data_IF_587012529638
#
_entry.id   IF_587012529638
#
_cell.length_a   1.000
_cell.length_b   1.000
_cell.length_c   1.000
_cell.angle_alpha   90.00
_cell.angle_beta   90.00
_cell.angle_gamma   90.00
#
_symmetry.space_group_name_H-M   'P 1'
#
loop_
_entity.id
_entity.type
_entity.pdbx_description
1 polymer ?
#
# COMPACT_ATOMS: atom_id res chain seq x y z
N UNK A 1 -24.26 7.71 -12.83
CA UNK A 1 -24.17 7.78 -10.94
C UNK A 1 -22.48 8.45 -11.66
N UNK A 2 -21.44 9.19 -10.49
CA UNK A 2 -21.17 9.85 -10.62
C UNK A 2 -19.46 9.07 -9.55
N UNK A 3 -18.19 8.62 -10.38
CA UNK A 3 -16.98 8.19 -9.87
C UNK A 3 -16.89 8.58 -8.71
N UNK A 4 -16.18 7.89 -7.53
CA UNK A 4 -15.99 8.88 -6.49
C UNK A 4 -14.11 9.28 -6.56
N UNK A 5 -14.10 10.80 -6.58
CA UNK A 5 -12.51 11.31 -7.09
C UNK A 5 -12.04 10.69 -5.71
N UNK A 6 -10.73 10.16 -6.18
CA UNK A 6 -9.49 9.96 -5.26
C UNK A 6 -8.07 10.34 -5.75
N UNK A 7 -7.30 10.90 -4.39
CA UNK A 7 -6.30 11.03 -4.49
C UNK A 7 -5.10 10.00 -4.24
N UNK A 8 -4.20 9.78 -5.05
CA UNK A 8 -2.87 8.83 -4.99
C UNK A 8 -1.86 10.29 -4.06
N UNK A 9 -1.62 10.04 -3.16
CA UNK A 9 -0.15 11.08 -2.65
C UNK A 9 0.92 10.47 -1.74
N UNK A 10 2.13 11.10 -1.46
CA UNK A 10 2.88 10.40 -0.23
C UNK A 10 2.39 10.49 0.93
N UNK A 11 2.74 9.75 2.13
CA UNK A 11 2.22 10.02 3.14
C UNK A 11 2.72 10.87 3.60
N UNK A 12 1.98 11.72 4.63
CA UNK A 12 2.35 12.90 5.49
C UNK A 12 2.17 11.82 6.94
N UNK A 13 2.79 12.63 7.73
CA UNK A 13 2.80 12.40 9.43
C UNK A 13 1.56 12.54 10.20
N UNK A 14 1.19 13.38 9.49
CA UNK A 14 -0.33 13.85 10.57
C UNK A 14 -1.02 12.36 9.13
N UNK A 15 -1.09 11.75 8.65
CA UNK A 15 -1.70 10.37 8.41
C UNK A 15 -1.31 8.87 9.17
N UNK A 16 -0.53 9.37 10.17
CA UNK A 16 0.19 8.23 11.02
C UNK A 16 -1.25 7.14 11.47
N UNK A 17 -1.77 8.35 12.16
CA UNK A 17 -3.19 7.45 13.34
C UNK A 17 -4.15 6.99 12.22
N UNK A 18 -4.57 7.59 11.04
CA UNK A 18 -5.67 7.06 9.96
C UNK A 18 -5.14 5.72 9.26
N UNK A 19 -3.58 5.73 9.08
CA UNK A 19 -3.11 4.63 8.31
C UNK A 19 -3.13 3.17 9.50
N UNK A 20 -2.71 3.79 10.17
CA UNK A 20 -2.22 2.49 11.24
C UNK A 20 -4.07 1.80 11.97
N UNK A 21 -4.71 2.84 11.74
CA UNK A 21 -6.35 2.50 12.07
C UNK A 21 -6.51 1.40 10.98
N UNK A 22 -6.46 1.86 9.56
CA UNK A 22 -6.69 1.02 8.65
C UNK A 22 -5.79 -0.22 8.59
N UNK A 23 -5.02 -0.46 8.74
CA UNK A 23 -4.20 -1.37 8.60
C UNK A 23 -4.09 -2.11 9.68
N UNK A 24 -5.34 -1.85 10.86
CA UNK A 24 -5.98 -3.39 12.05
C UNK A 24 -7.03 -3.51 11.75
N UNK A 25 -7.87 -2.67 11.12
CA UNK A 25 -9.36 -2.73 9.90
C UNK A 25 -8.34 -3.97 9.12
N UNK A 26 -7.60 -3.29 8.15
CA UNK A 26 -7.31 -4.99 7.05
C UNK A 26 -6.74 -5.89 7.93
N UNK A 27 -6.39 -6.20 8.98
CA UNK A 27 -6.00 -7.50 9.78
C UNK A 27 -4.82 -7.46 9.42
N UNK A 28 -3.67 -6.31 9.55
CA UNK A 28 -2.54 -6.35 8.46
C UNK A 28 -0.92 -6.08 9.94
N UNK A 29 -1.84 -5.64 11.21
CA UNK A 29 -1.09 -5.86 11.85
C UNK A 29 -0.97 -6.91 12.89
N UNK A 30 0.08 -7.74 13.83
CA UNK A 30 0.53 -8.52 14.26
C UNK A 30 0.81 -8.38 15.47
N UNK A 31 0.67 -9.14 16.95
CA UNK A 31 1.39 -8.71 18.45
C UNK A 31 3.07 -8.65 18.39
N UNK A 32 3.50 -9.62 17.02
CA UNK A 32 5.34 -9.12 16.88
C UNK A 32 5.24 -7.78 16.08
N UNK A 33 4.59 -7.06 15.47
CA UNK A 33 4.55 -6.11 14.59
C UNK A 33 4.06 -4.81 15.26
N UNK A 34 5.02 -4.09 14.80
CA UNK A 34 5.24 -2.30 15.65
C UNK A 34 4.75 -1.26 13.55
N UNK A 35 3.20 -1.19 13.79
CA UNK A 35 3.35 -0.25 12.56
C UNK A 35 3.68 1.07 13.12
N UNK A 36 4.04 1.65 14.02
CA UNK A 36 4.43 2.92 13.93
C UNK A 36 5.80 2.76 13.85
N UNK A 37 6.85 1.94 14.29
CA UNK A 37 8.08 1.69 14.14
C UNK A 37 8.40 1.42 12.81
N UNK A 38 7.61 0.76 11.87
CA UNK A 38 7.53 0.35 10.24
C UNK A 38 7.43 1.95 9.70
N UNK A 39 6.63 2.65 9.90
CA UNK A 39 6.56 3.92 9.37
C UNK A 39 7.99 4.65 9.78
N UNK A 40 8.06 4.97 11.09
CA UNK A 40 9.08 5.62 10.95
C UNK A 40 10.36 5.22 10.72
N UNK A 41 10.23 3.57 10.22
CA UNK A 41 11.61 3.43 8.97
C UNK A 41 11.29 3.35 7.73
N UNK A 42 10.19 3.48 7.36
CA UNK A 42 10.02 3.71 5.86
C UNK A 42 10.46 5.39 5.35
N UNK A 43 10.03 6.19 6.82
CA UNK A 43 10.26 7.91 6.07
C UNK A 43 11.62 7.95 6.15
N UNK A 44 12.61 6.95 6.72
CA UNK A 44 13.74 7.11 6.67
C UNK A 44 14.50 6.84 5.05
N UNK A 45 13.62 5.85 4.07
CA UNK A 45 14.10 4.95 3.32
C UNK A 45 13.22 5.11 2.24
N UNK A 46 13.08 5.52 0.84
CA UNK A 46 12.48 6.08 -0.12
C UNK A 46 10.84 6.46 0.32
N UNK A 47 10.96 7.45 0.95
CA UNK A 47 9.55 7.83 2.11
C UNK A 47 8.36 8.22 0.61
N UNK A 48 8.79 8.69 -0.45
CA UNK A 48 7.92 8.87 -1.70
C UNK A 48 7.36 7.93 -1.90
N UNK A 49 7.74 6.52 -2.02
CA UNK A 49 7.57 5.58 -2.20
C UNK A 49 6.45 4.98 -0.92
N UNK A 50 6.09 5.75 0.03
CA UNK A 50 4.95 5.32 0.90
C UNK A 50 3.56 6.32 0.52
N UNK A 51 3.06 5.73 0.42
CA UNK A 51 1.57 6.13 -0.45
C UNK A 51 0.20 5.97 0.10
N UNK A 52 -0.26 7.26 -0.04
CA UNK A 52 -1.96 6.55 0.38
C UNK A 52 -2.93 7.00 -0.60
N UNK A 53 -4.08 6.32 -0.52
CA UNK A 53 -5.05 6.88 -1.53
C UNK A 53 -6.31 7.53 -0.54
N UNK A 54 -6.62 8.58 -0.77
CA UNK A 54 -8.17 9.46 -0.29
C UNK A 54 -9.29 9.57 -0.90
N UNK A 55 -10.09 9.34 -0.35
CA UNK A 55 -11.18 9.78 -1.01
C UNK A 55 -12.19 10.66 0.03
N UNK A 56 -12.46 11.89 -0.67
CA UNK A 56 -13.15 12.88 0.24
C UNK A 56 -12.66 13.54 1.72
N UNK A 57 -11.22 13.46 1.60
CA UNK A 57 -10.13 13.50 3.08
C UNK A 57 -9.98 12.53 3.93
N UNK A 58 -10.86 11.55 3.44
CA UNK A 58 -10.25 10.20 4.21
C UNK A 58 -9.40 9.32 4.00
N UNK A 59 -8.61 8.72 4.17
CA UNK A 59 -7.67 7.67 3.94
C UNK A 59 -8.09 6.34 3.76
N UNK A 60 -8.14 5.95 2.55
CA UNK A 60 -9.24 4.67 2.28
C UNK A 60 -8.32 3.64 1.91
N UNK A 61 -6.77 3.46 1.60
CA UNK A 61 -6.01 3.05 1.33
C UNK A 61 -4.29 3.34 1.38
N UNK A 62 -3.89 2.44 1.49
CA UNK A 62 -2.02 2.22 1.08
C UNK A 62 -1.83 1.51 0.71
N UNK A 63 0.10 1.80 0.46
CA UNK A 63 1.00 0.84 -0.25
C UNK A 63 2.26 1.34 0.56
N UNK A 64 3.12 0.63 0.41
CA UNK A 64 4.81 0.83 0.75
C UNK A 64 5.35 0.18 -0.06
N UNK A 65 6.24 1.10 -0.55
CA UNK A 65 7.07 0.50 -1.94
C UNK A 65 8.39 1.10 -1.76
N UNK A 66 9.48 -0.25 -2.20
CA UNK A 66 10.62 0.28 -2.40
C UNK A 66 11.48 -0.58 -3.53
N UNK A 67 12.81 0.31 -4.15
CA UNK A 67 13.32 -0.20 -4.90
C UNK A 67 15.29 -0.20 -4.31
N UNK A 68 15.39 -1.95 -4.21
CA UNK A 68 16.78 -2.14 -3.43
C UNK A 68 17.62 -2.21 -4.76
N UNK A 69 17.37 -1.65 -6.28
CA UNK A 69 18.58 -1.52 -7.13
C UNK A 69 18.65 -2.95 -7.78
N UNK A 70 17.72 -4.02 -7.56
CA UNK A 70 17.49 -5.23 -8.24
C UNK A 70 15.99 -5.08 -8.25
N UNK A 71 15.36 -5.35 -7.70
CA UNK A 71 13.73 -5.73 -6.89
C UNK A 71 13.05 -4.58 -6.67
N UNK A 72 11.73 -4.10 -7.24
CA UNK A 72 10.59 -3.73 -6.43
C UNK A 72 9.83 -4.17 -5.29
N UNK A 73 10.18 -4.25 -3.94
CA UNK A 73 8.99 -4.66 -3.06
C UNK A 73 8.02 -3.99 -2.66
N UNK A 74 7.28 -4.73 -2.02
CA UNK A 74 5.54 -3.89 -1.75
C UNK A 74 5.23 -4.41 -0.44
N UNK A 75 4.87 -3.58 0.51
CA UNK A 75 4.52 -4.32 1.28
C UNK A 75 3.22 -2.86 2.11
N UNK A 76 2.56 -3.60 2.90
CA UNK A 76 0.74 -2.73 3.49
C UNK A 76 0.27 -2.34 2.39
N UNK A 77 0.01 -3.23 0.91
CA UNK A 77 -1.03 -2.63 0.43
C UNK A 77 -2.43 -2.97 1.09
N UNK A 78 -3.04 -2.35 1.62
CA UNK A 78 -4.44 -1.97 2.33
C UNK A 78 -5.48 -1.58 1.62
N UNK A 79 -6.48 -1.36 1.43
CA UNK A 79 -7.84 -0.92 0.95
C UNK A 79 -9.25 -0.99 2.27
N UNK A 80 -9.27 -0.38 2.41
CA UNK A 80 -10.82 -0.25 3.56
C UNK A 80 -11.75 -1.03 3.09
N UNK A 81 -12.32 -2.12 3.75
CA UNK A 81 -13.62 -3.15 3.94
C UNK A 81 -14.58 -2.63 2.86
N UNK A 82 -14.78 -1.49 3.01
CA UNK A 82 -15.73 -0.31 2.81
C UNK A 82 -15.67 -0.08 1.16
N UNK A 83 -14.38 -0.68 0.65
CA UNK A 83 -13.97 -0.08 -0.52
C UNK A 83 -13.41 -0.66 -1.55
N UNK A 84 -13.41 -2.05 -0.76
CA UNK A 84 -12.50 -3.16 -1.75
C UNK A 84 -13.81 -3.63 -2.64
N UNK A 85 -13.18 -4.24 -4.03
CA UNK A 85 -13.87 -4.92 -4.56
C UNK A 85 -14.58 -3.81 -5.93
N UNK A 86 -13.62 -2.73 -5.46
CA UNK A 86 -14.17 -1.23 -6.60
C UNK A 86 -12.77 -1.15 -7.41
N UNK A 87 -11.66 -1.62 -7.11
CA UNK A 87 -10.50 -1.41 -8.07
C UNK A 87 -9.51 -0.58 -7.67
N UNK A 88 -9.68 0.31 -6.42
CA UNK A 88 -8.67 0.51 -5.42
C UNK A 88 -7.16 0.13 -5.56
N UNK A 89 -7.58 -1.38 -5.04
CA UNK A 89 -5.95 -2.46 -5.01
C UNK A 89 -5.10 -2.33 -6.17
N UNK A 90 -5.82 -2.34 -7.05
CA UNK A 90 -5.45 -2.51 -8.23
C UNK A 90 -4.65 -1.28 -9.46
N UNK A 91 -5.46 0.18 -8.50
CA UNK A 91 -5.09 1.89 -8.70
C UNK A 91 -3.97 1.62 -8.36
N UNK A 92 -3.74 1.22 -6.95
CA UNK A 92 -2.48 1.41 -5.84
C UNK A 92 -1.45 0.81 -6.63
N UNK A 93 -1.66 -0.48 -7.16
CA UNK A 93 -0.70 -1.28 -7.80
C UNK A 93 0.31 -0.78 -9.03
N UNK A 94 -0.87 -0.16 -9.82
CA UNK A 94 -0.74 0.34 -11.12
C UNK A 94 0.47 1.67 -11.23
N UNK A 95 -0.46 2.44 -10.09
CA UNK A 95 0.49 3.56 -9.80
C UNK A 95 1.84 3.80 -8.88
N UNK A 96 1.96 2.44 -8.07
CA UNK A 96 3.06 2.22 -7.89
C UNK A 96 4.24 1.16 -8.68
N UNK A 97 3.85 0.60 -9.78
CA UNK A 97 4.59 0.08 -11.01
C UNK A 97 4.76 0.87 -11.46
N UNK A 98 4.39 2.07 -11.97
CA UNK A 98 4.24 3.24 -12.79
C UNK A 98 5.77 3.79 -11.99
N UNK A 99 5.61 4.23 -10.97
CA UNK A 99 6.72 4.48 -9.96
C UNK A 99 8.30 4.17 -10.26
N UNK A 100 8.39 2.79 -9.88
CA UNK A 100 9.19 1.93 -9.69
C UNK A 100 9.75 1.85 -10.88
N UNK A 101 9.12 1.58 -12.38
CA UNK A 101 9.46 1.71 -13.66
C UNK A 101 10.11 3.01 -14.00
N UNK A 102 9.93 3.64 -13.55
CA UNK A 102 11.04 5.07 -13.68
C UNK A 102 11.87 5.23 -12.88
N UNK A 103 11.96 4.76 -11.88
CA UNK A 103 13.55 3.89 -10.64
C UNK A 103 14.09 3.46 -11.45
N UNK A 104 14.06 2.42 -12.68
CA UNK A 104 14.59 1.40 -13.17
C UNK A 104 14.36 -0.12 -12.99
N UNK A 105 13.42 0.00 -11.77
CA UNK A 105 12.96 -1.28 -11.59
C UNK A 105 12.36 -2.34 -12.52
N UNK A 106 13.16 -3.42 -12.53
CA UNK A 106 13.20 -4.31 -13.64
C UNK A 106 12.41 -5.91 -12.95
N UNK A 107 12.07 -5.92 -11.96
CA UNK A 107 10.87 -7.08 -11.25
C UNK A 107 10.48 -6.30 -9.71
N UNK A 108 9.20 -6.71 -9.56
CA UNK A 108 8.39 -6.27 -8.42
C UNK A 108 8.50 -7.87 -7.74
N UNK A 109 8.87 -7.66 -6.04
CA UNK A 109 8.59 -8.69 -5.30
C UNK A 109 7.53 -8.02 -4.24
N UNK A 110 6.66 -9.61 -4.03
CA UNK A 110 5.64 -9.09 -3.05
C UNK A 110 5.61 -9.71 -1.89
N UNK A 111 5.76 -9.18 -0.66
CA UNK A 111 5.88 -9.92 0.81
C UNK A 111 4.69 -9.79 1.07
N UNK A 112 3.75 -11.15 1.27
CA UNK A 112 2.80 -11.42 1.26
C UNK A 112 2.65 -12.70 2.95
N UNK A 113 2.03 -12.51 3.78
CA UNK A 113 2.24 -13.85 4.77
C UNK A 113 1.88 -15.13 4.29
N UNK A 114 1.86 -16.06 4.53
CA UNK A 114 1.00 -17.22 4.62
C UNK A 114 -0.64 -17.61 5.09
N UNK A 115 -0.62 -16.81 5.84
CA UNK A 115 -2.08 -16.55 6.32
C UNK A 115 -3.09 -15.83 5.98
N UNK A 116 -2.31 -14.75 4.98
CA UNK A 116 -3.60 -14.09 3.97
C UNK A 116 -3.95 -14.08 2.94
N UNK A 117 -4.71 -15.24 2.84
CA UNK A 117 -5.09 -15.53 1.76
C UNK A 117 -5.84 -14.66 0.58
N UNK A 118 -6.68 -13.64 1.20
CA UNK A 118 -7.73 -12.60 0.13
C UNK A 118 -6.43 -11.70 -0.41
N UNK A 119 -5.49 -11.32 0.32
CA UNK A 119 -4.12 -10.87 -0.41
C UNK A 119 -3.50 -11.57 -1.72
N UNK A 120 -3.55 -12.80 -1.15
CA UNK A 120 -3.08 -13.55 -2.37
C UNK A 120 -3.53 -13.83 -3.18
N UNK A 121 -4.91 -14.02 -2.92
CA UNK A 121 -5.67 -13.82 -4.09
C UNK A 121 -5.84 -12.91 -5.21
N UNK A 122 -6.11 -11.40 -4.54
CA UNK A 122 -5.56 -10.52 -5.33
C UNK A 122 -4.41 -10.11 -5.87
N UNK A 123 -3.30 -11.24 -5.52
CA UNK A 123 -2.06 -10.77 -6.39
C UNK A 123 -2.13 -11.43 -7.68
N UNK A 124 -2.34 -12.63 -7.14
CA UNK A 124 -3.08 -13.14 -8.42
C UNK A 124 -3.90 -13.19 -9.40
N UNK A 125 -4.46 -12.17 -9.20
CA UNK A 125 -5.22 -11.99 -10.24
C UNK A 125 -4.91 -10.92 -10.66
N UNK A 126 -4.03 -10.40 -10.39
CA UNK A 126 -2.79 -9.14 -11.08
C UNK A 126 -1.42 -9.66 -12.10
N UNK A 127 -1.63 -11.06 -11.91
CA UNK A 127 -0.59 -12.18 -12.55
C UNK A 127 0.86 -11.74 -11.65
N UNK A 128 0.81 -11.46 -10.25
CA UNK A 128 2.08 -11.95 -9.20
C UNK A 128 2.59 -12.94 -9.03
#
# INVERSE_FOLDING_TARGET
>A
MSEEQYIIRPFKLEDKNSVVELWKICRLTRPWNNPEKDIERKLSVQSEMFLVLEIQGSIIGSVMAAYDGHRGVINYLAVHPGYQKKGYGKILMTHVERELLKKGCPKINLLVRSDNLNVKRFYKGLHY
#
